data_IF_475246686828
#
_entry.id   IF_475246686828
#
_cell.length_a   1.000
_cell.length_b   1.000
_cell.length_c   1.000
_cell.angle_alpha   90.00
_cell.angle_beta   90.00
_cell.angle_gamma   90.00
#
_symmetry.space_group_name_H-M   'P 1'
#
loop_
_entity.id
_entity.type
_entity.pdbx_description
1 polymer ?
#
# COMPACT_ATOMS: atom_id res chain seq x y z
N UNK A 1 5.82 24.30 -15.69
CA UNK A 1 4.77 23.59 -15.05
C UNK A 1 5.44 21.62 -14.56
N UNK A 2 5.31 21.41 -13.35
CA UNK A 2 6.09 20.24 -13.09
C UNK A 2 4.75 19.68 -12.97
N UNK A 3 4.56 18.44 -13.65
CA UNK A 3 4.24 17.00 -14.17
C UNK A 3 4.65 16.08 -12.89
N UNK A 4 4.77 16.11 -11.84
CA UNK A 4 4.66 15.14 -10.81
C UNK A 4 3.70 13.74 -11.24
N UNK A 5 3.85 12.94 -11.93
CA UNK A 5 3.26 11.92 -12.43
C UNK A 5 3.43 11.11 -11.36
N UNK A 6 2.10 10.77 -10.23
CA UNK A 6 2.30 10.10 -9.04
C UNK A 6 2.45 8.27 -9.93
N UNK A 7 3.78 8.24 -10.04
CA UNK A 7 3.73 7.03 -10.88
C UNK A 7 3.84 5.69 -9.71
N UNK A 8 2.77 4.79 -9.77
CA UNK A 8 2.63 3.75 -8.86
C UNK A 8 2.79 2.34 -9.67
N UNK A 9 3.26 1.35 -9.18
CA UNK A 9 4.16 0.34 -9.82
C UNK A 9 2.72 -0.56 -9.53
N UNK A 10 2.53 -1.29 -10.92
CA UNK A 10 1.68 -2.19 -10.91
C UNK A 10 1.50 -3.33 -10.61
N UNK A 11 0.88 -2.91 -9.56
CA UNK A 11 1.14 -4.72 -8.21
C UNK A 11 -0.09 -3.92 -7.26
N UNK A 12 -0.67 -4.86 -6.38
CA UNK A 12 -1.69 -4.87 -5.19
C UNK A 12 -1.18 -5.61 -4.41
N UNK A 13 -0.90 -5.04 -3.28
CA UNK A 13 -0.41 -5.41 -1.71
C UNK A 13 -1.40 -5.76 -1.44
N UNK A 14 -1.01 -6.45 -0.06
CA UNK A 14 -2.52 -7.06 1.40
C UNK A 14 -1.78 -6.24 2.49
N UNK A 15 -2.87 -6.25 3.37
CA UNK A 15 -2.61 -5.68 4.55
C UNK A 15 -2.02 -7.26 5.97
N UNK A 16 -1.23 -7.24 6.98
CA UNK A 16 -0.96 -8.33 7.35
C UNK A 16 -2.27 -8.55 8.49
N UNK A 17 -2.63 -7.38 8.91
CA UNK A 17 -4.21 -6.64 10.11
C UNK A 17 -4.97 -6.16 10.04
N UNK A 18 -5.28 -5.89 11.11
CA UNK A 18 -6.09 -4.46 11.05
C UNK A 18 -5.59 -3.16 11.08
N UNK A 19 -4.41 -3.04 11.00
CA UNK A 19 -3.69 -1.89 11.26
C UNK A 19 -1.85 -1.84 11.17
N UNK A 20 -1.41 -1.01 10.14
CA UNK A 20 0.12 -1.03 9.44
C UNK A 20 1.15 -1.03 10.51
N UNK A 21 2.06 -2.13 10.50
CA UNK A 21 3.28 -1.57 11.71
C UNK A 21 4.02 -0.92 11.04
N UNK A 22 5.01 -0.39 11.58
CA UNK A 22 5.76 0.50 10.79
C UNK A 22 6.36 -0.08 9.70
N UNK A 23 6.88 -1.28 9.64
CA UNK A 23 7.76 -1.54 8.05
C UNK A 23 6.31 -1.79 7.14
N UNK A 24 5.48 -2.19 7.70
CA UNK A 24 4.71 -2.00 6.37
C UNK A 24 4.34 -1.19 5.79
N UNK A 25 4.04 0.03 6.40
CA UNK A 25 4.31 1.74 6.38
C UNK A 25 5.34 2.10 5.33
N UNK A 26 6.86 1.24 5.90
CA UNK A 26 8.15 1.66 5.22
C UNK A 26 8.11 0.99 3.68
N UNK A 27 7.74 0.01 3.88
CA UNK A 27 7.86 -0.85 2.43
C UNK A 27 6.64 -0.57 1.74
N UNK A 28 5.61 -0.14 1.74
CA UNK A 28 4.35 0.77 1.12
C UNK A 28 4.43 1.69 0.56
N UNK A 29 5.31 2.17 1.02
CA UNK A 29 6.30 3.92 0.36
C UNK A 29 7.17 3.67 -0.14
N UNK A 30 8.13 2.73 -0.42
CA UNK A 30 8.88 2.23 -1.19
C UNK A 30 8.62 1.69 -2.48
N UNK A 31 7.17 0.72 -2.09
CA UNK A 31 6.90 0.22 -3.35
C UNK A 31 5.89 0.64 -3.94
N UNK A 32 5.13 1.93 -3.27
CA UNK A 32 4.36 2.86 -3.96
C UNK A 32 3.51 1.94 -4.79
N UNK A 33 2.65 0.89 -4.40
CA UNK A 33 1.32 -0.04 -4.94
C UNK A 33 0.21 0.75 -5.77
N UNK A 34 0.28 0.50 -6.92
CA UNK A 34 -1.16 0.72 -7.65
C UNK A 34 -2.40 0.59 -6.55
N UNK A 35 -2.54 -0.23 -5.31
CA UNK A 35 -3.48 -0.46 -4.37
C UNK A 35 -3.40 -1.58 -3.59
N UNK A 36 -4.09 -1.93 -2.56
CA UNK A 36 -4.34 -2.92 -2.01
C UNK A 36 -5.47 -4.10 -1.73
N UNK A 37 -5.46 -4.76 -1.42
CA UNK A 37 -6.44 -6.12 -1.69
C UNK A 37 -6.64 -6.12 0.24
N UNK A 38 -8.46 -5.89 0.34
CA UNK A 38 -8.31 -6.67 1.96
C UNK A 38 -9.39 -7.40 1.75
N UNK A 39 -8.98 -7.96 2.93
CA UNK A 39 -9.66 -9.48 3.52
C UNK A 39 -10.61 -9.31 5.01
N UNK A 40 -11.64 -10.36 5.27
CA UNK A 40 -12.37 -9.81 6.11
C UNK A 40 -11.51 -9.61 7.76
N UNK A 41 -10.41 -10.49 7.36
CA UNK A 41 -9.25 -9.96 9.06
C UNK A 41 -9.07 -9.03 9.14
N UNK A 42 -8.99 -7.77 8.41
CA UNK A 42 -8.58 -6.87 7.72
C UNK A 42 -9.34 -5.66 8.40
N UNK A 43 -10.60 -6.37 8.61
CA UNK A 43 -11.60 -4.94 9.09
C UNK A 43 -12.45 -5.78 10.76
N UNK A 44 -12.76 -4.45 11.56
CA UNK A 44 -13.21 -4.68 12.49
C UNK A 44 -14.38 -5.08 12.68
#
# INVERSE_FOLDING_TARGET
MNQANTQSKAMILGCAGQTLSADEKAFYRDERPWGFILFARNCG
#
